data_IF_349339872231
#
_entry.id   IF_349339872231
#
_cell.length_a   1.000
_cell.length_b   1.000
_cell.length_c   1.000
_cell.angle_alpha   90.00
_cell.angle_beta   90.00
_cell.angle_gamma   90.00
#
_symmetry.space_group_name_H-M   'P 1'
#
loop_
_entity.id
_entity.type
_entity.pdbx_description
1 polymer ?
#
# COMPACT_ATOMS: atom_id res chain seq x y z
N UNK A 1 31.99 -34.00 4.96
CA UNK A 1 30.62 -34.56 5.34
C UNK A 1 30.18 -32.90 4.12
N UNK A 2 29.29 -33.45 3.59
CA UNK A 2 29.19 -32.17 2.70
C UNK A 2 27.42 -31.80 4.10
N UNK A 3 27.64 -30.37 4.86
CA UNK A 3 26.48 -29.92 5.41
C UNK A 3 25.19 -29.78 4.19
N UNK A 4 24.22 -31.05 4.35
CA UNK A 4 23.12 -30.28 4.15
C UNK A 4 22.55 -29.36 4.46
N UNK A 5 22.69 -28.14 4.03
CA UNK A 5 21.32 -27.08 4.35
C UNK A 5 20.52 -27.21 4.01
N UNK A 6 19.80 -27.37 4.92
CA UNK A 6 18.33 -27.74 4.65
C UNK A 6 17.64 -26.40 3.92
N UNK A 7 18.00 -26.07 2.63
CA UNK A 7 17.72 -24.86 1.52
C UNK A 7 16.17 -25.25 1.60
N UNK A 8 15.35 -24.61 2.48
CA UNK A 8 13.98 -23.91 2.70
C UNK A 8 12.82 -24.51 3.33
N UNK A 9 13.11 -25.04 4.06
CA UNK A 9 12.16 -25.50 5.14
C UNK A 9 11.84 -25.31 6.65
N UNK A 10 10.75 -23.95 6.81
CA UNK A 10 9.60 -24.25 7.07
C UNK A 10 8.95 -22.51 7.04
N UNK A 11 8.68 -22.23 6.10
CA UNK A 11 6.88 -21.60 6.18
C UNK A 11 6.09 -21.73 6.91
N UNK A 12 5.74 -21.90 7.92
CA UNK A 12 3.89 -21.47 8.35
C UNK A 12 4.08 -20.62 9.51
N UNK A 13 2.95 -19.77 8.28
CA UNK A 13 2.81 -18.81 9.57
C UNK A 13 1.80 -18.87 10.19
N UNK A 14 2.73 -17.93 11.68
CA UNK A 14 1.99 -18.39 13.22
C UNK A 14 0.57 -18.40 13.26
N UNK A 15 -0.45 -18.92 13.64
CA UNK A 15 -1.74 -19.51 13.78
C UNK A 15 -2.20 -17.62 14.44
N UNK A 16 -1.15 -16.78 14.93
CA UNK A 16 -1.87 -15.66 15.23
C UNK A 16 -1.29 -14.59 14.00
N UNK A 17 -0.51 -14.94 13.19
CA UNK A 17 -0.75 -14.06 12.13
C UNK A 17 -1.57 -14.32 11.52
N UNK A 18 -2.11 -15.38 10.95
CA UNK A 18 -3.48 -15.81 10.16
C UNK A 18 -4.54 -14.99 11.14
N UNK A 19 -4.85 -15.15 12.54
CA UNK A 19 -5.65 -14.57 13.33
C UNK A 19 -6.04 -12.92 13.21
N UNK A 20 -4.78 -12.44 13.34
CA UNK A 20 -4.86 -11.24 12.85
C UNK A 20 -4.79 -10.66 11.60
N UNK A 21 -4.53 -11.55 10.47
CA UNK A 21 -4.71 -10.67 9.10
C UNK A 21 -6.66 -10.98 8.81
N UNK A 22 -7.01 -12.48 9.22
CA UNK A 22 -8.79 -12.39 9.40
C UNK A 22 -9.69 -11.22 9.62
N UNK A 23 -9.00 -10.95 10.82
CA UNK A 23 -10.00 -10.05 11.31
C UNK A 23 -9.38 -8.67 10.85
N UNK A 24 -8.21 -8.53 10.37
CA UNK A 24 -8.38 -6.82 9.43
C UNK A 24 -8.92 -7.48 7.97
N UNK A 25 -9.17 -8.41 7.62
CA UNK A 25 -9.75 -8.65 6.46
C UNK A 25 -11.23 -8.50 6.79
N UNK A 26 -12.00 -9.44 7.83
CA UNK A 26 -13.12 -8.78 8.48
C UNK A 26 -14.01 -7.19 8.33
N UNK A 27 -13.06 -6.50 9.24
CA UNK A 27 -12.66 -5.22 8.68
C UNK A 27 -13.09 -4.59 7.62
N UNK A 28 -12.22 -4.93 6.58
CA UNK A 28 -12.26 -4.45 5.17
C UNK A 28 -13.34 -4.68 4.97
N UNK A 29 -14.27 -6.36 4.52
CA UNK A 29 -15.34 -6.26 4.39
C UNK A 29 -16.55 -5.70 5.06
N UNK A 30 -17.16 -5.14 6.20
CA UNK A 30 -17.60 -4.58 6.89
C UNK A 30 -17.81 -3.08 6.40
N UNK A 31 -16.00 -2.27 6.22
CA UNK A 31 -16.27 -1.27 5.22
C UNK A 31 -16.73 -1.16 3.61
N UNK A 32 -16.66 -2.42 3.20
CA UNK A 32 -16.82 -2.13 1.99
C UNK A 32 -18.74 -2.38 1.92
N UNK A 33 -19.15 -3.27 2.74
CA UNK A 33 -20.70 -2.91 3.06
C UNK A 33 -21.42 -1.37 2.44
N UNK A 34 -20.69 -0.49 3.49
CA UNK A 34 -21.02 0.74 3.31
C UNK A 34 -20.33 1.59 2.08
N UNK A 35 -19.46 1.10 1.46
CA UNK A 35 -18.34 2.05 0.57
C UNK A 35 -19.62 2.15 -0.42
N UNK A 36 -19.53 3.48 -1.01
CA UNK A 36 -20.18 3.68 -2.21
C UNK A 36 -18.80 4.14 -3.35
N UNK A 37 -18.91 4.01 -4.08
CA UNK A 37 -17.80 4.43 -5.29
C UNK A 37 -18.02 5.76 -5.50
N UNK A 38 -17.15 6.58 -6.03
CA UNK A 38 -17.72 7.29 -6.50
C UNK A 38 -18.26 7.54 -8.10
N UNK A 39 -18.65 8.46 -8.52
CA UNK A 39 -19.97 8.37 -9.61
C UNK A 39 -19.22 9.84 -10.75
N UNK A 40 -18.44 10.51 -9.89
CA UNK A 40 -18.13 11.25 -11.15
C UNK A 40 -16.10 11.49 -10.90
N UNK A 41 -15.97 12.01 -11.57
CA UNK A 41 -14.69 11.73 -11.94
C UNK A 41 -14.02 13.20 -12.12
N UNK A 42 -12.53 13.24 -11.69
CA UNK A 42 -11.96 14.79 -12.46
C UNK A 42 -10.80 14.08 -12.80
N UNK A 43 -10.25 14.93 -13.90
CA UNK A 43 -8.71 14.57 -14.95
C UNK A 43 -8.11 15.97 -14.85
N UNK A 44 -7.11 15.95 -15.71
CA UNK A 44 -6.35 17.53 -15.66
C UNK A 44 -7.02 18.02 -16.74
N UNK A 45 -7.17 19.05 -16.33
CA UNK A 45 -7.78 19.92 -17.47
C UNK A 45 -9.63 20.33 -17.23
N UNK A 46 -10.10 19.60 -16.44
CA UNK A 46 -11.86 19.79 -16.09
C UNK A 46 -11.75 21.14 -15.27
N UNK A 47 -12.58 22.17 -15.05
CA UNK A 47 -12.56 22.66 -14.11
C UNK A 47 -12.74 22.33 -12.34
N UNK A 48 -11.96 23.02 -11.90
CA UNK A 48 -12.15 23.05 -10.45
C UNK A 48 -13.22 22.53 -9.67
N UNK A 49 -13.01 21.84 -8.92
CA UNK A 49 -14.52 21.26 -8.24
C UNK A 49 -14.92 22.39 -7.11
N UNK A 50 -15.61 22.46 -6.42
CA UNK A 50 -15.96 23.23 -5.21
C UNK A 50 -15.34 23.07 -4.19
N UNK A 51 -14.51 24.12 -3.67
CA UNK A 51 -14.00 24.01 -2.69
C UNK A 51 -14.39 22.93 -1.32
N UNK A 52 -13.35 22.32 -0.77
CA UNK A 52 -13.70 21.71 0.93
C UNK A 52 -14.75 22.26 1.71
N UNK A 53 -15.43 22.17 2.08
CA UNK A 53 -16.26 23.13 3.58
C UNK A 53 -15.40 23.39 4.81
N UNK A 54 -15.05 24.45 5.30
CA UNK A 54 -14.32 24.32 6.28
C UNK A 54 -14.25 23.21 7.44
N UNK A 55 -13.52 23.20 7.79
CA UNK A 55 -13.53 21.76 8.81
C UNK A 55 -13.40 22.53 9.84
N UNK A 56 -15.09 22.17 10.64
CA UNK A 56 -15.72 22.46 11.93
C UNK A 56 -14.55 21.66 13.05
N UNK A 57 -14.48 22.75 14.41
CA UNK A 57 -13.61 22.43 15.35
C UNK A 57 -14.88 21.04 15.75
N UNK A 58 -13.64 20.08 16.76
CA UNK A 58 -14.92 18.73 17.68
C UNK A 58 -15.51 18.31 16.72
N UNK A 59 -15.41 18.29 15.57
CA UNK A 59 -16.87 17.29 14.44
C UNK A 59 -15.46 16.47 13.83
N UNK A 60 -15.69 15.16 13.99
CA UNK A 60 -15.32 13.86 13.25
C UNK A 60 -15.98 13.89 11.70
N UNK A 61 -15.05 13.94 10.45
CA UNK A 61 -15.63 13.69 9.38
C UNK A 61 -15.98 12.72 8.77
N UNK A 62 -17.06 12.34 8.69
CA UNK A 62 -17.57 11.18 8.01
C UNK A 62 -17.12 11.31 6.09
N UNK A 63 -17.84 9.79 5.74
CA UNK A 63 -17.80 9.56 4.78
C UNK A 63 -19.10 10.92 3.64
N UNK A 64 -19.72 10.52 4.20
CA UNK A 64 -21.20 11.54 3.56
C UNK A 64 -20.62 12.93 3.28
N UNK A 65 -19.39 13.44 4.25
CA UNK A 65 -18.88 14.41 3.71
C UNK A 65 -18.35 15.06 2.43
N UNK A 66 -17.99 13.80 1.73
CA UNK A 66 -16.92 13.69 0.79
C UNK A 66 -18.01 12.46 -0.28
N UNK A 67 -19.28 13.00 -0.11
CA UNK A 67 -19.76 11.61 -1.11
C UNK A 67 -19.75 11.79 -2.38
N UNK A 68 -20.53 13.24 -2.67
CA UNK A 68 -20.59 13.84 -4.23
C UNK A 68 -19.03 14.41 -4.65
N UNK A 69 -17.84 14.33 -3.94
CA UNK A 69 -16.57 14.38 -4.52
C UNK A 69 -15.99 13.21 -5.49
N UNK A 70 -15.94 14.09 -6.47
CA UNK A 70 -15.41 13.18 -7.72
C UNK A 70 -13.98 12.47 -7.72
N UNK A 71 -14.33 11.62 -8.03
CA UNK A 71 -12.36 10.80 -8.28
C UNK A 71 -11.51 11.05 -8.89
N UNK A 72 -10.32 11.23 -8.93
CA UNK A 72 -9.12 11.93 -9.71
C UNK A 72 -8.71 10.33 -10.44
N UNK A 73 -9.22 10.33 -11.84
CA UNK A 73 -8.11 9.95 -12.92
C UNK A 73 -6.71 10.24 -13.86
N UNK A 74 -6.33 9.04 -14.08
CA UNK A 74 -4.83 9.05 -14.72
C UNK A 74 -3.81 9.77 -13.81
N UNK A 75 -2.94 9.84 -14.25
CA UNK A 75 -1.88 9.93 -13.53
C UNK A 75 -0.59 11.16 -14.38
N UNK A 76 -0.22 11.90 -13.97
CA UNK A 76 0.83 12.80 -14.26
C UNK A 76 1.56 13.47 -13.43
N UNK A 77 2.80 14.08 -13.88
CA UNK A 77 3.77 14.69 -13.17
C UNK A 77 3.25 15.85 -12.21
N UNK A 78 3.13 15.72 -10.94
CA UNK A 78 2.11 16.94 -10.09
C UNK A 78 3.28 18.59 -10.12
N UNK A 79 5.07 18.36 -10.37
CA UNK A 79 5.78 19.37 -10.41
C UNK A 79 5.66 19.90 -11.56
N UNK A 80 4.93 19.56 -13.05
CA UNK A 80 4.88 20.16 -14.47
C UNK A 80 3.28 20.46 -14.07
N UNK A 81 2.29 19.75 -13.66
CA UNK A 81 0.96 20.15 -13.89
C UNK A 81 0.24 20.43 -12.58
N UNK A 82 1.44 20.34 -11.67
CA UNK A 82 0.53 20.77 -10.50
C UNK A 82 -0.38 19.89 -9.42
N UNK A 83 -0.50 19.63 -8.62
CA UNK A 83 -1.32 18.73 -7.78
C UNK A 83 -2.64 18.67 -8.37
N UNK A 84 -3.67 17.19 -7.89
CA UNK A 84 -5.05 17.48 -8.40
C UNK A 84 -5.78 18.99 -7.54
N UNK A 85 -6.87 19.20 -7.23
CA UNK A 85 -7.18 20.28 -6.66
C UNK A 85 -8.03 20.19 -5.20
N UNK A 86 -8.23 20.76 -4.30
CA UNK A 86 -9.09 20.64 -3.12
C UNK A 86 -10.14 20.03 -3.33
N UNK A 87 -10.95 19.47 -2.80
CA UNK A 87 -12.29 18.92 -3.16
C UNK A 87 -12.42 17.36 -4.41
N UNK A 88 -11.42 17.45 -4.58
CA UNK A 88 -11.38 15.84 -5.31
C UNK A 88 -11.49 14.41 -3.88
N UNK A 89 -11.37 13.05 -4.52
CA UNK A 89 -10.94 12.15 -3.74
C UNK A 89 -9.86 11.28 -4.54
N UNK A 90 -8.51 11.10 -3.99
CA UNK A 90 -7.68 10.67 -4.37
C UNK A 90 -7.79 9.05 -4.91
N UNK A 91 -7.07 8.61 -6.12
CA UNK A 91 -7.04 7.12 -6.72
C UNK A 91 -5.76 6.82 -5.65
N UNK A 92 -5.49 5.61 -5.46
CA UNK A 92 -4.49 4.88 -4.52
C UNK A 92 -3.22 5.48 -5.40
N UNK A 93 -2.85 5.45 -6.54
CA UNK A 93 -2.24 5.99 -7.50
C UNK A 93 -1.70 7.62 -6.63
N UNK A 94 -2.52 8.17 -6.73
CA UNK A 94 -2.15 9.64 -6.49
C UNK A 94 -1.79 9.63 -4.87
N UNK A 95 -2.53 8.67 -3.81
CA UNK A 95 -1.99 8.65 -2.80
C UNK A 95 -0.79 8.02 -2.16
N UNK A 96 -0.34 7.65 -3.11
CA UNK A 96 1.18 6.95 -3.49
C UNK A 96 1.88 8.56 -3.43
N UNK A 97 1.69 9.16 -4.45
CA UNK A 97 2.25 10.04 -4.62
C UNK A 97 2.91 11.60 -4.03
N UNK A 98 1.29 11.77 -3.12
CA UNK A 98 1.11 12.29 -2.36
C UNK A 98 1.84 12.06 -0.60
N UNK A 99 1.59 10.60 -0.68
CA UNK A 99 2.64 10.24 0.83
C UNK A 99 4.37 10.68 0.77
N UNK A 100 4.53 10.15 -0.81
CA UNK A 100 5.77 10.00 -0.93
C UNK A 100 6.40 12.40 -0.95
N UNK A 101 5.70 12.63 -1.91
CA UNK A 101 6.47 14.35 -2.21
C UNK A 101 5.48 15.29 -1.52
N UNK A 102 4.06 15.19 -1.01
CA UNK A 102 3.86 15.84 -0.31
C UNK A 102 3.90 16.55 1.47
N UNK A 103 3.91 17.68 1.76
CA UNK A 103 4.44 17.83 3.16
C UNK A 103 2.91 17.37 4.09
N UNK A 104 2.92 16.58 4.94
CA UNK A 104 1.90 16.12 5.79
C UNK A 104 0.88 17.39 5.80
N UNK A 105 1.51 18.51 6.47
CA UNK A 105 0.41 19.29 6.32
C UNK A 105 -0.34 20.17 5.11
N UNK A 106 0.55 19.97 4.09
CA UNK A 106 -0.24 19.80 2.39
C UNK A 106 -1.63 19.15 2.48
N UNK A 107 -1.38 17.64 2.96
CA UNK A 107 -2.30 16.58 2.86
C UNK A 107 -3.57 16.68 3.34
N UNK A 108 -3.40 17.02 4.45
CA UNK A 108 -4.36 16.99 6.26
C UNK A 108 -5.11 18.53 5.14
N UNK A 109 -4.79 19.53 4.46
CA UNK A 109 -5.38 20.47 4.24
C UNK A 109 -6.05 20.79 3.01
N UNK A 110 -5.64 19.72 1.75
CA UNK A 110 -6.05 19.59 0.72
C UNK A 110 -7.27 18.00 0.40
N UNK A 111 -6.89 17.33 0.94
CA UNK A 111 -7.27 15.58 0.67
C UNK A 111 -7.47 15.57 1.90
N UNK A 112 -8.45 16.04 2.37
CA UNK A 112 -9.10 15.62 4.10
C UNK A 112 -9.95 14.44 3.81
N UNK A 113 -10.66 13.90 2.44
CA UNK A 113 -11.64 12.72 2.42
C UNK A 113 -10.06 11.63 2.47
N UNK A 114 -9.13 11.54 2.32
CA UNK A 114 -8.16 10.72 2.11
C UNK A 114 -7.29 10.48 3.18
N UNK A 115 -7.18 11.73 3.75
CA UNK A 115 -6.33 11.61 5.21
C UNK A 115 -7.34 12.49 6.21
N UNK A 116 -6.61 11.66 7.28
CA UNK A 116 -6.56 12.44 8.87
C UNK A 116 -6.38 13.43 9.20
N UNK A 117 -6.55 14.34 10.55
CA UNK A 117 -5.95 15.27 11.09
C UNK A 117 -4.63 15.04 11.25
N UNK A 118 -3.75 13.96 11.75
CA UNK A 118 -2.85 13.79 11.69
C UNK A 118 -2.07 13.86 10.27
N UNK A 119 -3.19 13.34 9.38
CA UNK A 119 -2.83 13.02 7.82
C UNK A 119 -2.01 11.82 7.70
N UNK A 120 -2.63 10.92 8.35
CA UNK A 120 -2.37 9.66 7.73
C UNK A 120 -3.46 9.23 7.25
N UNK A 121 -3.42 8.14 6.36
CA UNK A 121 -4.82 7.77 5.54
C UNK A 121 -5.73 7.39 6.47
N UNK A 122 -7.33 7.84 6.24
CA UNK A 122 -8.35 7.13 7.02
C UNK A 122 -8.25 6.08 6.98
N UNK A 123 -8.65 5.35 8.17
CA UNK A 123 -8.76 3.93 8.95
C UNK A 123 -10.27 3.39 7.72
N UNK A 124 -10.83 4.29 7.78
CA UNK A 124 -12.48 3.92 7.19
C UNK A 124 -11.78 4.11 5.64
N UNK A 125 -10.95 4.43 4.67
CA UNK A 125 -10.45 4.47 3.42
C UNK A 125 -10.63 3.02 2.65
N UNK A 126 -11.67 3.17 1.85
CA UNK A 126 -11.51 1.56 0.93
C UNK A 126 -10.59 1.88 -0.28
N UNK A 127 -9.66 1.23 -1.04
CA UNK A 127 -9.22 1.49 -2.00
C UNK A 127 -9.92 1.87 -3.27
N UNK A 128 -8.98 2.69 -4.15
CA UNK A 128 -10.30 3.33 -5.54
C UNK A 128 -9.74 3.62 -6.40
N UNK A 129 -9.79 3.71 -7.87
CA UNK A 129 -9.02 3.94 -8.97
C UNK A 129 -7.84 3.23 -9.01
N UNK A 130 -6.81 3.94 -9.78
CA UNK A 130 -5.32 3.70 -10.20
C UNK A 130 -4.19 3.59 -9.19
N UNK A 131 -3.61 2.14 -9.22
CA UNK A 131 -2.79 2.10 -8.38
C UNK A 131 -1.04 2.05 -8.76
N UNK A 132 -0.44 2.85 -8.02
CA UNK A 132 0.93 2.95 -8.33
C UNK A 132 1.52 1.09 -7.99
N UNK A 133 2.03 0.53 -8.62
CA UNK A 133 2.89 -0.83 -8.39
C UNK A 133 4.93 -0.20 -8.29
N UNK A 134 5.47 -1.62 -7.87
CA UNK A 134 6.74 -1.40 -7.55
C UNK A 134 7.61 -2.19 -7.78
N UNK A 135 8.18 -2.10 -8.65
CA UNK A 135 9.00 -3.32 -9.43
C UNK A 135 10.44 -3.19 -8.58
N UNK A 136 10.79 -4.73 -7.92
CA UNK A 136 12.42 -4.30 -7.39
C UNK A 136 12.23 -6.21 -6.89
N UNK A 137 13.27 -6.68 -7.12
CA UNK A 137 13.75 -8.15 -6.90
C UNK A 137 13.41 -9.22 -8.48
N UNK A 138 12.92 -8.36 -9.47
CA UNK A 138 12.57 -8.95 -10.82
C UNK A 138 10.81 -9.10 -10.42
N UNK A 139 10.09 -8.77 -9.05
CA UNK A 139 8.89 -8.50 -8.91
C UNK A 139 8.18 -7.23 -8.59
N UNK A 140 6.92 -7.54 -8.60
CA UNK A 140 6.19 -6.48 -8.62
C UNK A 140 4.97 -6.60 -7.78
N UNK A 141 4.89 -5.16 -6.51
CA UNK A 141 4.84 -5.54 -5.37
C UNK A 141 3.35 -4.57 -5.30
N UNK A 142 2.33 -4.06 -4.71
CA UNK A 142 1.65 -3.03 -4.23
C UNK A 142 2.77 -2.39 -3.36
N UNK A 143 2.72 -1.03 -3.15
CA UNK A 143 3.07 -0.39 -1.75
C UNK A 143 2.12 -0.77 -0.14
N UNK A 144 2.52 -0.89 0.46
CA UNK A 144 2.28 -0.82 1.87
C UNK A 144 2.34 0.38 2.53
N UNK A 145 1.16 1.80 3.06
CA UNK A 145 1.46 2.44 3.50
C UNK A 145 1.21 1.97 5.49
N UNK A 146 2.89 2.41 5.81
CA UNK A 146 3.24 2.06 7.64
C UNK A 146 2.77 0.99 7.46
N UNK A 147 3.00 -0.12 6.52
CA UNK A 147 2.87 -1.39 6.63
C UNK A 147 1.60 -2.13 7.23
N UNK A 148 0.18 -1.04 7.24
CA UNK A 148 -0.66 -1.71 7.62
C UNK A 148 -1.86 -1.24 6.61
N UNK A 149 -1.85 -0.36 5.32
CA UNK A 149 -2.21 0.02 4.02
C UNK A 149 -1.85 -0.32 3.26
N UNK A 150 -2.42 -0.91 2.31
CA UNK A 150 -1.80 -1.92 0.81
C UNK A 150 -2.60 -0.76 -0.47
N UNK A 151 -2.09 0.20 -1.03
CA UNK A 151 -2.23 1.01 -2.16
C UNK A 151 -2.70 0.25 -3.26
N UNK A 152 -3.82 -0.48 -3.14
CA UNK A 152 -4.08 -1.65 -4.34
C UNK A 152 -5.17 -1.35 -5.72
N UNK A 153 -5.65 0.21 -5.61
CA UNK A 153 -6.66 0.34 -5.78
C UNK A 153 -7.89 -0.31 -5.98
N UNK A 154 -8.59 0.59 -6.97
CA UNK A 154 -10.26 -0.53 -7.01
C UNK A 154 -9.94 -1.55 -7.82
N UNK A 155 -9.27 -2.32 -8.31
CA UNK A 155 -9.49 -3.64 -8.99
C UNK A 155 -8.78 -4.75 -8.20
N UNK A 156 -8.05 -4.30 -6.77
CA UNK A 156 -7.34 -5.49 -6.06
C UNK A 156 -8.30 -4.91 -4.53
N UNK A 157 -9.42 -4.81 -4.49
CA UNK A 157 -10.64 -4.37 -3.40
C UNK A 157 -11.04 -5.58 -3.46
N UNK A 158 -11.39 -6.24 -4.51
CA UNK A 158 -12.05 -8.08 -4.27
C UNK A 158 -11.09 -8.46 -3.58
N UNK A 159 -10.50 -8.46 -3.08
CA UNK A 159 -9.06 -9.62 -2.22
C UNK A 159 -9.44 -9.28 -0.89
N UNK A 160 -10.18 -7.60 -0.48
CA UNK A 160 -10.59 -7.57 0.65
C UNK A 160 -9.26 -7.71 1.73
N UNK A 161 -8.05 -7.78 1.34
CA UNK A 161 -7.25 -7.52 2.46
C UNK A 161 -6.12 -6.35 2.09
N UNK A 162 -6.66 -4.72 1.87
CA UNK A 162 -6.07 -3.49 1.79
C UNK A 162 -5.77 -3.64 3.69
N UNK A 163 -5.98 -3.91 4.27
CA UNK A 163 -5.79 -3.96 5.51
C UNK A 163 -4.75 -5.43 5.95
N UNK A 164 -3.34 -4.87 6.13
CA UNK A 164 -3.02 -5.91 6.73
C UNK A 164 -1.76 -6.44 7.71
N UNK A 165 -2.11 -4.96 8.55
CA UNK A 165 -1.52 -4.80 10.06
C UNK A 165 -1.78 -3.95 10.95
N UNK A 166 -1.30 -3.16 12.04
CA UNK A 166 -1.80 -2.22 12.89
C UNK A 166 -2.35 -1.20 12.34
N UNK A 167 -3.44 -0.05 12.16
CA UNK A 167 -3.67 0.94 11.99
C UNK A 167 -2.86 2.29 12.51
N UNK A 168 -1.73 2.98 11.87
CA UNK A 168 -1.63 4.38 11.80
C UNK A 168 -0.60 4.39 12.97
N UNK A 169 -0.91 5.15 14.10
CA UNK A 169 -0.24 5.91 15.02
C UNK A 169 -0.17 4.57 15.85
N UNK A 170 -0.26 2.99 15.61
CA UNK A 170 0.22 2.02 16.62
C UNK A 170 1.41 1.30 15.03
N UNK A 171 1.62 1.61 13.91
CA UNK A 171 2.53 1.02 13.40
C UNK A 171 4.13 1.71 13.42
N UNK A 172 4.91 0.55 13.45
CA UNK A 172 6.28 0.82 14.04
C UNK A 172 6.79 1.65 13.20
N UNK A 173 6.36 1.97 12.02
CA UNK A 173 6.70 2.79 10.84
C UNK A 173 6.56 4.20 10.61
N UNK A 174 7.48 5.13 10.08
CA UNK A 174 7.33 6.83 10.42
C UNK A 174 6.55 7.11 9.38
N UNK A 175 5.96 8.33 9.88
CA UNK A 175 4.44 8.42 9.16
C UNK A 175 4.68 8.48 7.82
N UNK A 176 5.80 8.84 6.99
CA UNK A 176 6.00 8.72 5.27
C UNK A 176 6.50 7.55 4.96
N UNK A 177 6.40 6.19 5.72
CA UNK A 177 6.82 5.05 4.97
C UNK A 177 6.02 4.14 4.13
N UNK A 178 6.73 4.24 3.10
CA UNK A 178 6.23 3.13 2.17
C UNK A 178 6.84 1.96 1.95
N UNK A 179 6.66 0.38 2.47
CA UNK A 179 6.71 -0.63 2.71
C UNK A 179 6.89 -1.81 1.58
N UNK A 180 7.74 -2.10 0.69
CA UNK A 180 7.56 -3.20 -0.53
C UNK A 180 7.83 -4.34 -0.23
N UNK A 181 7.60 -5.26 -1.13
CA UNK A 181 7.26 -6.79 -1.38
C UNK A 181 6.60 -7.46 -0.35
N UNK A 182 5.71 -6.78 0.39
CA UNK A 182 4.46 -7.44 1.16
C UNK A 182 3.13 -8.21 0.82
N UNK A 183 2.96 -7.34 -0.71
CA UNK A 183 1.51 -7.62 -1.38
C UNK A 183 1.68 -7.84 -2.39
N UNK A 184 1.41 -8.62 -2.96
CA UNK A 184 2.02 -8.90 -4.71
C UNK A 184 0.68 -9.47 -5.36
N UNK A 185 0.36 -8.57 -6.57
CA UNK A 185 -0.81 -8.25 -7.59
C UNK A 185 -1.20 -10.26 -8.18
N UNK A 186 -2.00 -10.33 -8.78
CA UNK A 186 -2.16 -11.66 -9.15
C UNK A 186 -1.10 -11.72 -10.29
N UNK A 187 -0.87 -13.01 -10.37
CA UNK A 187 -0.08 -13.00 -11.47
C UNK A 187 0.07 -12.52 -12.89
N UNK A 188 0.51 -12.28 -13.90
CA UNK A 188 0.29 -11.70 -15.18
C UNK A 188 -0.68 -10.62 -15.29
N UNK A 189 -1.37 -9.99 -14.13
CA UNK A 189 -2.26 -9.06 -14.70
C UNK A 189 -1.28 -7.87 -14.89
N UNK A 190 -1.66 -6.97 -16.05
CA UNK A 190 -1.61 -5.70 -16.83
C UNK A 190 -1.29 -4.46 -15.59
N UNK A 191 -0.24 -3.41 -15.11
CA UNK A 191 -0.12 -2.65 -14.60
C UNK A 191 0.35 -1.01 -15.78
N UNK A 192 -0.37 -0.35 -15.44
CA UNK A 192 0.11 1.15 -16.27
C UNK A 192 0.97 1.46 -15.78
N UNK A 193 1.24 1.92 -14.20
CA UNK A 193 2.27 2.71 -13.59
C UNK A 193 2.93 1.72 -12.62
N UNK A 194 4.19 1.64 -12.99
CA UNK A 194 5.22 0.52 -12.70
C UNK A 194 6.56 1.59 -12.18
N UNK A 195 6.66 1.44 -11.06
CA UNK A 195 8.02 2.86 -10.43
C UNK A 195 9.26 1.27 -10.32
N UNK A 196 10.30 1.56 -10.67
CA UNK A 196 11.60 0.36 -10.69
C UNK A 196 12.24 1.18 -9.40
N UNK A 197 12.28 0.37 -7.78
CA UNK A 197 13.21 -0.16 -7.18
C UNK A 197 14.82 0.12 -7.24
N UNK A 198 15.79 0.71 -7.25
CA UNK A 198 16.96 0.74 -7.90
C UNK A 198 17.55 0.13 -6.89
N UNK A 199 17.52 0.33 -5.76
CA UNK A 199 18.11 0.21 -4.18
C UNK A 199 16.93 -0.04 -2.97
N UNK A 200 17.90 -1.07 -1.77
CA UNK A 200 16.96 -0.53 -1.19
C UNK A 200 17.38 0.58 -0.32
N UNK A 201 16.63 1.51 0.16
CA UNK A 201 17.57 2.57 1.03
C UNK A 201 17.55 2.35 2.51
N UNK A 202 18.25 1.88 3.00
CA UNK A 202 18.55 1.89 4.88
C UNK A 202 18.67 3.06 5.09
N UNK A 203 16.87 3.56 5.74
CA UNK A 203 17.40 4.91 6.59
C UNK A 203 17.99 4.45 7.76
N UNK A 204 19.20 4.95 7.64
CA UNK A 204 19.98 5.05 9.01
C UNK A 204 19.17 5.73 10.55
N UNK A 205 18.72 5.15 11.56
CA UNK A 205 18.26 4.99 12.56
C UNK A 205 17.57 6.60 12.99
N UNK A 206 16.41 6.13 12.81
CA UNK A 206 15.23 6.97 13.96
C UNK A 206 15.84 7.65 15.37
N UNK A 207 16.89 7.78 15.57
CA UNK A 207 17.69 8.14 16.68
C UNK A 207 17.61 9.68 17.04
N UNK A 208 16.86 10.60 18.11
CA UNK A 208 16.61 11.40 18.27
C UNK A 208 17.06 12.85 17.75
N UNK A 209 17.63 13.45 16.70
CA UNK A 209 17.89 13.97 16.36
C UNK A 209 17.75 15.23 14.39
N UNK A 210 17.91 13.64 14.12
CA UNK A 210 17.61 13.90 12.42
C UNK A 210 16.18 13.67 11.83
N UNK A 211 15.41 14.65 11.05
CA UNK A 211 14.24 14.64 10.51
C UNK A 211 14.19 13.34 9.72
N UNK A 212 13.63 12.12 10.05
CA UNK A 212 13.30 10.88 8.87
C UNK A 212 12.56 11.59 7.62
N UNK A 213 12.66 11.51 6.56
CA UNK A 213 11.51 12.39 5.46
C UNK A 213 10.90 11.17 4.76
N UNK A 214 11.15 10.13 5.10
CA UNK A 214 10.71 8.84 4.10
C UNK A 214 11.30 7.57 4.59
N UNK A 215 10.83 6.71 4.68
CA UNK A 215 11.31 5.06 4.75
C UNK A 215 10.48 4.44 3.51
N UNK A 216 11.17 4.36 1.69
CA UNK A 216 10.88 3.70 1.14
C UNK A 216 11.82 2.53 0.77
N UNK A 217 11.38 1.54 1.25
CA UNK A 217 12.17 -0.08 1.54
C UNK A 217 11.52 -1.13 1.18
N UNK A 218 12.28 -1.82 0.24
CA UNK A 218 11.53 -3.48 0.32
C UNK A 218 11.81 -4.03 1.22
N UNK A 219 11.37 -4.54 2.29
CA UNK A 219 10.87 -5.20 3.74
C UNK A 219 10.88 -6.81 3.57
N UNK A 220 10.84 -7.20 2.76
CA UNK A 220 10.78 -8.93 2.77
C UNK A 220 11.93 -9.37 2.56
N UNK A 221 12.43 -10.31 2.74
CA UNK A 221 13.50 -11.36 2.74
C UNK A 221 12.94 -12.69 2.33
N UNK A 222 13.76 -13.61 1.51
CA UNK A 222 13.54 -14.72 0.93
C UNK A 222 12.33 -15.83 1.44
N UNK A 223 12.67 -15.57 2.78
CA UNK A 223 11.98 -16.72 3.93
C UNK A 223 10.50 -16.48 4.10
N UNK A 224 10.26 -15.08 3.84
CA UNK A 224 9.13 -13.83 4.25
C UNK A 224 7.73 -14.34 4.05
N UNK A 225 6.62 -14.71 4.79
CA UNK A 225 5.32 -14.25 4.71
C UNK A 225 5.20 -13.45 3.96
N UNK A 226 4.42 -13.84 2.46
CA UNK A 226 3.96 -12.66 1.54
C UNK A 226 2.61 -12.68 0.80
N UNK A 227 1.21 -11.55 1.15
CA UNK A 227 0.47 -12.05 0.30
C UNK A 227 0.19 -11.88 -0.83
N UNK A 228 0.23 -12.53 -1.24
CA UNK A 228 0.02 -12.61 -3.17
C UNK A 228 -1.76 -13.17 -3.41
N UNK A 229 -1.53 -11.66 -4.16
CA UNK A 229 -3.78 -12.28 -4.96
C UNK A 229 -4.03 -13.18 -5.87
N UNK A 230 -5.05 -13.88 -6.03
CA UNK A 230 -5.34 -14.75 -7.25
C UNK A 230 -6.62 -14.47 -7.51
N UNK A 231 -6.69 -14.90 -9.43
CA UNK A 231 -7.76 -14.70 -9.78
C UNK A 231 -8.74 -16.11 -9.25
N UNK A 232 -9.99 -15.37 -8.73
CA UNK A 232 -10.92 -16.94 -8.15
C UNK A 232 -11.43 -17.42 -10.17
N UNK A 233 -11.02 -18.81 -9.80
CA UNK A 233 -11.87 -19.26 -11.31
C UNK A 233 -13.13 -19.03 -11.35
N UNK A 234 -13.43 -18.34 -12.87
CA UNK A 234 -14.71 -18.25 -13.24
C UNK A 234 -16.03 -19.19 -13.06
N UNK A 235 -16.02 -19.97 -12.24
CA UNK A 235 -16.75 -21.83 -12.05
C UNK A 235 -16.68 -21.95 -11.09
N UNK A 236 -16.07 -21.12 -9.70
CA UNK A 236 -16.41 -21.01 -8.51
C UNK A 236 -17.75 -20.70 -8.16
N UNK A 237 -18.21 -21.64 -7.44
CA UNK A 237 -19.40 -21.70 -6.85
C UNK A 237 -19.49 -20.65 -5.48
N UNK A 238 -18.68 -20.80 -4.50
CA UNK A 238 -17.74 -20.02 -4.01
C UNK A 238 -17.31 -18.94 -4.39
N UNK A 239 -16.63 -17.94 -4.04
CA UNK A 239 -15.85 -17.02 -4.37
C UNK A 239 -14.69 -17.13 -3.24
N UNK A 240 -14.02 -18.23 -2.96
CA UNK A 240 -12.62 -19.14 -2.33
C UNK A 240 -11.79 -17.93 -2.45
N UNK A 241 -11.68 -17.05 -1.02
CA UNK A 241 -10.71 -16.16 -0.94
C UNK A 241 -9.75 -15.99 -1.95
N UNK A 242 -9.44 -15.24 -2.10
CA UNK A 242 -8.40 -14.48 -3.41
C UNK A 242 -7.36 -14.04 -3.14
N UNK A 243 -6.80 -14.85 -2.25
CA UNK A 243 -5.57 -14.21 -1.77
C UNK A 243 -4.71 -15.43 -1.26
N UNK A 244 -3.54 -15.92 -1.36
CA UNK A 244 -2.92 -16.70 -0.24
C UNK A 244 -1.74 -16.25 0.47
N UNK A 245 -1.09 -16.37 1.90
CA UNK A 245 0.17 -16.49 2.07
C UNK A 245 1.19 -17.78 1.73
N UNK A 246 2.19 -16.85 0.85
CA UNK A 246 3.33 -17.70 0.17
C UNK A 246 4.48 -17.36 1.29
N UNK A 247 5.44 -18.43 0.84
CA UNK A 247 6.97 -17.91 1.07
C UNK A 247 7.33 -17.11 -0.28
N UNK A 248 8.61 -15.95 0.24
CA UNK A 248 8.65 -14.75 -0.82
C UNK A 248 9.68 -15.54 -2.16
N UNK A 249 10.16 -16.75 -1.46
CA UNK A 249 11.71 -17.46 -2.54
C UNK A 249 10.37 -18.23 -3.40
N UNK A 250 9.11 -18.80 -3.09
CA UNK A 250 7.91 -19.25 -3.95
C UNK A 250 7.86 -18.19 -5.24
N UNK A 251 8.01 -17.10 -5.45
CA UNK A 251 8.00 -16.13 -6.03
C UNK A 251 9.16 -16.09 -6.82
N UNK A 252 10.45 -16.84 -6.96
CA UNK A 252 11.57 -16.85 -7.63
C UNK A 252 12.11 -15.39 -8.20
N UNK A 253 12.11 -14.54 -7.08
CA UNK A 253 12.79 -13.35 -6.64
C UNK A 253 14.22 -13.63 -7.44
N UNK A 254 14.68 -12.13 -8.06
CA UNK A 254 16.24 -11.90 -8.30
C UNK A 254 16.90 -11.79 -7.04
N UNK A 255 17.48 -12.21 -6.65
CA UNK A 255 18.65 -11.70 -5.93
C UNK A 255 19.11 -10.17 -5.75
N UNK A 256 18.97 -9.25 -6.47
CA UNK A 256 19.72 -7.85 -6.59
C UNK A 256 18.10 -7.25 -7.25
N UNK A 257 18.29 -5.87 -6.85
CA UNK A 257 17.27 -4.55 -7.32
C UNK A 257 17.65 -4.79 -8.88
N UNK A 258 16.56 -4.50 -9.93
CA UNK A 258 16.88 -4.55 -11.11
C UNK A 258 18.12 -3.47 -11.19
N UNK A 259 18.88 -2.77 -12.46
CA UNK A 259 19.41 -1.82 -13.60
C UNK A 259 20.88 -1.27 -12.71
N UNK A 260 21.21 -2.00 -11.23
CA UNK A 260 21.97 -1.13 -10.71
C UNK A 260 22.92 -2.45 -9.71
N UNK A 261 24.65 -2.60 -10.04
CA UNK A 261 25.50 -3.46 -10.22
C UNK A 261 25.49 -4.00 -8.57
N UNK A 262 25.45 -2.40 -7.95
CA UNK A 262 25.56 -2.22 -6.49
C UNK A 262 23.69 -2.08 -5.76
N UNK A 263 22.66 -2.48 -5.83
CA UNK A 263 22.16 -2.68 -5.11
C UNK A 263 21.52 -3.57 -4.25
N UNK A 264 20.64 -3.45 -3.05
CA UNK A 264 21.21 -4.45 -1.84
C UNK A 264 20.48 -5.73 -2.44
N UNK A 265 21.37 -7.25 -2.13
CA UNK A 265 21.13 -8.40 -1.93
C UNK A 265 19.74 -8.51 -0.95
N UNK A 266 18.61 -9.41 -1.63
CA UNK A 266 17.59 -10.29 -1.18
C UNK A 266 18.38 -10.85 -0.30
N UNK A 267 18.66 -11.30 0.97
CA UNK A 267 19.11 -12.27 1.71
C UNK A 267 18.00 -13.22 2.64
N UNK A 268 18.30 -14.45 2.90
CA UNK A 268 17.50 -15.19 4.07
C UNK A 268 17.76 -14.33 5.72
N UNK A 269 17.00 -14.20 6.45
CA UNK A 269 17.02 -13.96 7.78
C UNK A 269 16.33 -14.72 8.86
N UNK A 270 16.84 -14.73 10.29
CA UNK A 270 16.93 -15.71 10.84
C UNK A 270 15.17 -14.93 11.65
N UNK A 271 14.31 -15.71 11.48
CA UNK A 271 13.15 -15.54 11.78
C UNK A 271 12.29 -15.36 10.72
N UNK A 272 10.73 -15.66 10.88
CA UNK A 272 9.91 -15.92 9.56
C UNK A 272 8.91 -14.81 9.32
N UNK A 273 9.42 -13.57 10.24
CA UNK A 273 8.26 -12.03 9.65
C UNK A 273 9.53 -10.99 9.96
N UNK A 274 8.61 -9.89 8.98
CA UNK A 274 9.16 -8.65 8.26
C UNK A 274 9.60 -8.11 9.94
N UNK A 275 10.81 -8.19 10.51
CA UNK A 275 10.73 -7.91 11.86
C UNK A 275 11.48 -6.20 11.80
N UNK A 276 10.30 -5.34 12.53
CA UNK A 276 10.42 -3.77 11.99
C UNK A 276 11.59 -3.71 12.95
N UNK A 277 12.72 -4.22 13.59
CA UNK A 277 14.22 -4.21 13.99
C UNK A 277 14.84 -3.41 13.54
#
# INVERSE_FOLDING_TARGET
>A
MPIDLDFGRFFEPSRKHWEELEGMRARCRDLLVHYQEPTTYWTLGDPTPPPPPVRQSGRIATPADWANWPLVRGIWDPNVHGWPPPGVRLSDAWLYLAIKYMAKKARINSYWADFNRDGIIRPMRVPVGDAMMIAGHGLVSYPVYQGWYVLCGGAARVHTTWLVGKVGRLSQYPYNSLVYGLVFPVKDSVHIHVEQLQSHRTVLDAGRGGRIRSVEQWVSCRNDPVIRYFRSPPDAQQHETSYRLECLDHLSPWDHCSGWVGSDPLKLRHGCWPDTS
#
